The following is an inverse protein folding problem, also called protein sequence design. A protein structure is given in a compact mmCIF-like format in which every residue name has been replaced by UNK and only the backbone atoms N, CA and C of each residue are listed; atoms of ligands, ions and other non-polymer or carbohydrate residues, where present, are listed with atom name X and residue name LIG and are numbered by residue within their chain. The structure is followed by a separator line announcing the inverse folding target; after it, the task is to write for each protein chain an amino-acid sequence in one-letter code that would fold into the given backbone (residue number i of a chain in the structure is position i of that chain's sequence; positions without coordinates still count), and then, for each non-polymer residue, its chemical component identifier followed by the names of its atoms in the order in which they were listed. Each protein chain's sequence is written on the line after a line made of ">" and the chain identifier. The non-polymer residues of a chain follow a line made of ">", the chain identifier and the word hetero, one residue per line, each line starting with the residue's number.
data_IF_408393547904
#
_entry.id   IF_408393547904
#
_cell.length_a   1.000
_cell.length_b   1.000
_cell.length_c   1.000
_cell.angle_alpha   90.00
_cell.angle_beta   90.00
_cell.angle_gamma   90.00
#
_symmetry.space_group_name_H-M   'P 1'
#
loop_
_entity.id
_entity.type
_entity.pdbx_description
1 polymer ?
#
# COMPACT_ATOMS: atom_id res chain seq x y z
N UNK A 1 0.44 -45.52 -4.36
CA UNK A 1 0.07 -44.76 -3.60
C UNK A 1 1.43 -43.51 -4.27
N UNK A 2 0.50 -42.41 -4.97
CA UNK A 2 1.56 -41.25 -4.56
C UNK A 2 1.57 -40.12 -3.27
N UNK A 3 2.99 -40.11 -2.86
CA UNK A 3 3.00 -39.73 -1.47
C UNK A 3 1.94 -37.87 -2.07
N UNK A 4 1.19 -37.81 -1.10
CA UNK A 4 0.32 -36.81 -1.80
C UNK A 4 1.12 -34.90 -1.30
N UNK A 5 1.49 -34.34 -2.39
CA UNK A 5 2.19 -33.19 -2.26
C UNK A 5 2.19 -32.71 -0.77
N UNK A 6 2.53 -32.30 0.02
CA UNK A 6 2.36 -31.39 1.43
C UNK A 6 3.09 -30.38 1.19
N UNK A 7 1.91 -28.84 1.36
CA UNK A 7 2.77 -28.11 1.37
C UNK A 7 3.20 -27.49 2.96
N UNK A 8 3.55 -26.71 2.76
CA UNK A 8 3.69 -25.93 4.06
C UNK A 8 3.34 -24.31 3.67
N UNK A 9 2.20 -23.52 4.16
CA UNK A 9 1.69 -22.99 3.96
C UNK A 9 2.30 -21.71 5.04
N UNK A 10 3.07 -20.74 4.46
CA UNK A 10 2.82 -19.64 5.29
C UNK A 10 1.90 -18.44 5.38
N UNK A 11 0.97 -18.51 6.71
CA UNK A 11 -0.27 -17.95 6.59
C UNK A 11 0.58 -16.46 7.24
N UNK A 12 0.33 -15.21 6.69
CA UNK A 12 0.38 -13.81 7.21
C UNK A 12 -1.07 -13.58 8.11
N UNK A 13 -1.82 -14.35 8.32
CA UNK A 13 -3.02 -14.40 9.37
C UNK A 13 -3.13 -15.02 10.33
N UNK A 14 -2.01 -15.92 10.44
CA UNK A 14 -2.03 -17.08 10.99
C UNK A 14 -2.53 -16.78 12.89
N UNK A 15 -1.65 -15.59 13.24
CA UNK A 15 -1.97 -14.92 14.67
C UNK A 15 -2.58 -14.44 15.24
N UNK A 16 -3.53 -14.25 13.74
CA UNK A 16 -4.99 -13.21 13.86
C UNK A 16 -5.78 -13.95 13.42
N UNK A 17 -5.93 -15.25 13.57
CA UNK A 17 -7.20 -15.60 12.74
C UNK A 17 -8.56 -15.99 13.52
N UNK A 18 -8.64 -15.65 14.40
CA UNK A 18 -9.57 -15.78 15.59
C UNK A 18 -10.09 -14.29 15.70
N UNK A 19 -9.19 -13.45 15.06
CA UNK A 19 -9.96 -12.00 15.61
C UNK A 19 -11.05 -11.69 14.58
N UNK A 20 -10.38 -12.19 12.94
CA UNK A 20 -10.67 -12.02 11.94
C UNK A 20 -12.58 -11.86 12.04
N UNK A 21 -12.84 -13.11 12.72
CA UNK A 21 -14.54 -13.37 13.21
C UNK A 21 -14.91 -12.09 14.13
N UNK A 22 -13.76 -11.02 14.27
CA UNK A 22 -14.55 -9.97 15.22
C UNK A 22 -14.82 -8.99 14.46
N UNK A 23 -15.58 -8.02 14.60
CA UNK A 23 -15.96 -6.88 13.88
C UNK A 23 -14.62 -5.76 14.75
N UNK A 24 -14.85 -6.04 16.04
CA UNK A 24 -14.37 -5.11 16.43
C UNK A 24 -12.58 -5.08 16.81
N UNK A 25 -12.12 -5.84 16.13
CA UNK A 25 -10.38 -6.41 15.92
C UNK A 25 -9.87 -5.49 14.56
N UNK A 26 -11.39 -5.52 13.39
CA UNK A 26 -11.52 -4.86 11.73
C UNK A 26 -10.74 -2.96 12.00
N UNK A 27 -9.43 -2.96 11.76
CA UNK A 27 -9.29 -1.38 11.40
C UNK A 27 -9.61 -0.77 10.57
N UNK A 28 -10.28 0.42 9.61
CA UNK A 28 -10.29 0.81 8.47
C UNK A 28 -9.17 2.05 8.65
N UNK A 29 -8.16 1.87 7.70
CA UNK A 29 -6.90 2.43 8.11
C UNK A 29 -6.52 3.28 6.87
N UNK A 30 -5.93 4.14 6.68
CA UNK A 30 -5.17 4.79 5.72
C UNK A 30 -3.76 5.44 5.98
N UNK A 31 -3.15 5.35 5.42
CA UNK A 31 -1.37 5.60 5.80
C UNK A 31 -0.75 6.58 4.64
N UNK A 32 -1.62 6.53 3.46
CA UNK A 32 -1.19 7.66 2.72
C UNK A 32 -1.73 8.92 2.29
N UNK A 33 -2.01 9.92 2.81
CA UNK A 33 -3.13 11.24 2.52
C UNK A 33 -2.55 11.93 2.93
N UNK A 34 -2.64 13.41 1.92
CA UNK A 34 -1.72 14.68 2.05
C UNK A 34 -3.03 15.72 2.80
N UNK A 35 -2.12 16.70 2.89
CA UNK A 35 -2.99 18.25 3.15
C UNK A 35 -2.03 19.49 2.65
N UNK A 36 -3.12 20.76 3.06
CA UNK A 36 -2.04 21.93 2.58
C UNK A 36 -0.82 22.06 3.37
N UNK A 37 0.16 21.03 4.01
CA UNK A 37 1.02 20.92 4.51
C UNK A 37 2.37 20.92 3.04
N UNK A 38 1.54 19.63 2.39
CA UNK A 38 2.86 19.53 1.51
C UNK A 38 1.87 20.18 -0.14
N UNK A 39 0.54 19.51 -1.07
CA UNK A 39 0.28 19.91 -2.06
C UNK A 39 -1.19 19.26 -2.35
N UNK A 40 -1.97 18.93 -1.13
CA UNK A 40 -3.48 18.88 -1.12
C UNK A 40 -4.34 20.38 -1.52
N UNK A 41 -5.45 19.97 -1.59
CA UNK A 41 -6.16 21.01 -1.54
C UNK A 41 -6.97 21.75 -0.12
N UNK A 42 -7.01 20.49 0.63
CA UNK A 42 -7.87 20.60 2.26
C UNK A 42 -6.67 20.78 3.28
N UNK A 43 -7.52 21.69 3.72
CA UNK A 43 -6.50 21.96 5.07
C UNK A 43 -6.25 20.26 6.12
N UNK A 44 -5.39 20.24 6.37
CA UNK A 44 -5.01 18.74 7.88
C UNK A 44 -6.47 18.28 8.15
N UNK A 45 -6.92 19.60 8.66
CA UNK A 45 -8.00 19.78 9.57
C UNK A 45 -9.32 19.19 9.25
N UNK A 46 -9.78 19.58 7.88
CA UNK A 46 -10.82 19.28 6.64
C UNK A 46 -10.57 17.64 6.05
N UNK A 47 -9.34 17.12 6.55
CA UNK A 47 -8.75 15.99 6.02
C UNK A 47 -9.60 15.43 6.76
N UNK A 48 -8.63 15.54 8.47
CA UNK A 48 -9.19 14.82 9.59
C UNK A 48 -10.64 14.78 9.88
N UNK A 49 -11.11 15.36 9.21
CA UNK A 49 -12.91 15.97 9.89
C UNK A 49 -13.31 14.54 8.98
N UNK A 50 -12.68 14.67 7.95
CA UNK A 50 -13.64 13.78 6.66
C UNK A 50 -13.49 12.85 6.78
N UNK A 51 -11.86 12.25 7.15
CA UNK A 51 -11.65 10.59 8.04
C UNK A 51 -12.12 10.02 8.99
N UNK A 52 -12.83 10.92 9.97
CA UNK A 52 -13.49 10.79 10.95
C UNK A 52 -14.42 10.24 10.95
N UNK A 53 -15.41 10.86 9.70
CA UNK A 53 -17.03 11.25 10.15
C UNK A 53 -17.27 9.70 8.91
N UNK A 54 -15.81 9.16 8.20
CA UNK A 54 -16.13 8.46 7.12
C UNK A 54 -15.87 7.03 8.04
N UNK A 55 -15.62 7.10 9.18
CA UNK A 55 -15.30 5.88 10.19
C UNK A 55 -14.14 5.06 9.92
N UNK A 56 -13.28 6.14 9.95
CA UNK A 56 -11.86 5.75 9.31
C UNK A 56 -11.28 5.81 10.83
N UNK A 57 -10.54 4.57 11.45
CA UNK A 57 -9.75 4.02 12.76
C UNK A 57 -8.62 4.69 12.74
N UNK A 58 -7.60 4.42 12.31
CA UNK A 58 -6.52 4.89 11.62
C UNK A 58 -5.66 5.73 10.76
N UNK A 59 -4.97 6.86 10.83
CA UNK A 59 -4.36 7.59 9.91
C UNK A 59 -3.22 8.27 9.75
N UNK A 60 -2.43 7.86 9.18
CA UNK A 60 -1.40 8.90 8.49
C UNK A 60 -1.13 9.85 7.38
N UNK A 61 -0.32 11.11 8.01
CA UNK A 61 -0.40 12.05 7.02
C UNK A 61 1.22 11.79 6.45
N UNK A 62 1.13 11.51 5.44
CA UNK A 62 2.32 11.11 4.72
C UNK A 62 2.76 12.17 3.68
N UNK A 63 3.13 13.37 4.43
CA UNK A 63 3.25 14.80 3.56
C UNK A 63 4.72 14.54 2.62
N UNK A 64 4.77 15.30 1.58
CA UNK A 64 5.79 14.82 0.71
C UNK A 64 6.66 15.69 1.86
N UNK A 65 8.18 15.16 2.03
CA UNK A 65 9.27 15.67 2.18
C UNK A 65 9.04 16.04 3.74
N UNK A 66 7.74 15.64 4.71
CA UNK A 66 7.71 16.85 5.76
C UNK A 66 7.02 15.73 6.67
N UNK A 67 8.24 15.28 7.48
CA UNK A 67 8.09 14.42 8.25
C UNK A 67 6.49 15.06 9.41
N UNK A 68 6.08 14.05 9.26
CA UNK A 68 4.21 14.38 10.79
C UNK A 68 4.78 14.10 11.97
N UNK A 69 3.74 14.78 12.65
CA UNK A 69 3.13 15.07 13.86
C UNK A 69 2.19 14.33 14.58
N UNK A 70 2.08 14.10 15.83
CA UNK A 70 0.90 14.35 16.50
C UNK A 70 0.04 15.47 15.64
N UNK A 71 -0.87 15.31 15.59
CA UNK A 71 -1.98 16.58 14.89
C UNK A 71 -2.68 18.01 15.59
N UNK A 72 -2.16 17.61 17.11
CA UNK A 72 -1.59 19.33 17.40
C UNK A 72 -0.76 20.14 17.68
N UNK A 73 0.22 19.10 16.81
CA UNK A 73 1.89 19.99 17.06
C UNK A 73 2.04 20.47 15.56
N UNK A 74 2.46 21.34 15.34
CA UNK A 74 2.99 22.10 13.85
C UNK A 74 3.93 20.70 13.21
N UNK A 75 3.82 20.83 12.02
CA UNK A 75 5.22 20.12 11.26
C UNK A 75 5.91 20.87 11.18
N UNK A 76 7.16 20.19 10.89
CA UNK A 76 8.20 21.25 10.14
C UNK A 76 7.74 21.41 8.70
N UNK A 77 8.04 22.29 8.21
CA UNK A 77 7.73 22.92 7.37
C UNK A 77 9.11 23.56 6.56
N UNK A 78 9.25 22.74 5.14
CA UNK A 78 10.11 23.17 4.23
C UNK A 78 9.79 24.39 3.34
N UNK A 79 10.48 25.39 3.15
CA UNK A 79 10.88 26.90 2.61
C UNK A 79 9.57 27.14 1.37
N UNK A 80 9.88 25.47 0.54
CA UNK A 80 9.38 25.59 -0.65
C UNK A 80 7.82 25.50 -0.57
N UNK A 81 7.43 24.55 0.13
CA UNK A 81 5.74 24.85 0.31
C UNK A 81 5.22 25.97 1.49
N UNK A 82 5.84 26.73 1.90
CA UNK A 82 5.54 28.19 2.36
C UNK A 82 5.10 28.73 1.16
N UNK A 83 5.20 29.21 0.09
CA UNK A 83 4.80 29.56 -0.77
C UNK A 83 3.55 28.92 -1.50
N UNK A 84 3.49 27.52 -1.65
CA UNK A 84 1.74 27.25 -1.85
C UNK A 84 0.90 27.10 -0.82
N UNK A 85 1.27 27.08 0.08
CA UNK A 85 0.48 27.13 1.21
C UNK A 85 -0.21 28.68 2.07
N UNK A 86 0.47 29.62 1.13
CA UNK A 86 0.07 31.17 1.25
C UNK A 86 -0.79 31.05 -0.10
N UNK A 87 -0.43 30.21 -0.84
CA UNK A 87 -1.87 30.18 -2.07
C UNK A 87 -2.95 29.36 -1.57
N UNK A 88 -2.94 28.21 -0.59
CA UNK A 88 -3.92 27.55 -0.34
C UNK A 88 -4.76 27.90 0.54
N UNK A 89 -4.11 28.82 1.67
CA UNK A 89 -5.32 29.54 2.56
C UNK A 89 -4.28 29.10 4.20
N UNK A 90 -4.95 29.57 4.96
CA UNK A 90 -4.60 29.33 6.54
C UNK A 90 -4.17 27.93 6.76
N UNK A 91 -3.16 27.60 7.30
CA UNK A 91 -2.84 26.33 8.19
C UNK A 91 -3.29 26.10 9.27
N UNK A 92 -4.87 24.46 9.59
CA UNK A 92 -4.93 24.86 10.56
C UNK A 92 -4.75 23.72 10.88
N UNK A 93 -4.40 23.41 12.26
CA UNK A 93 -4.05 22.36 12.79
C UNK A 93 -5.20 22.34 14.38
N UNK A 94 -5.57 21.11 14.78
CA UNK A 94 -6.25 21.03 15.71
C UNK A 94 -5.35 21.23 17.05
N UNK A 95 -6.35 21.97 18.18
CA UNK A 95 -6.06 21.87 19.48
C UNK A 95 -5.92 20.70 20.12
N UNK A 96 -4.86 20.30 21.03
CA UNK A 96 -5.20 19.82 22.09
C UNK A 96 -6.24 18.67 22.68
N UNK A 97 -7.14 19.65 23.06
CA UNK A 97 -8.54 18.84 23.81
C UNK A 97 -9.12 18.32 22.25
N UNK A 98 -9.13 19.06 20.83
CA UNK A 98 -9.88 18.48 19.60
C UNK A 98 -9.08 16.94 19.73
N UNK A 99 -8.17 17.11 19.44
CA UNK A 99 -7.32 16.24 19.68
C UNK A 99 -7.30 14.82 20.66
N UNK A 100 -7.08 15.27 21.75
CA UNK A 100 -7.50 14.31 22.51
C UNK A 100 -9.40 13.58 21.93
N UNK A 101 -10.10 14.41 22.12
CA UNK A 101 -11.63 14.51 21.44
C UNK A 101 -11.56 13.41 20.28
N UNK A 102 -11.41 14.00 19.11
CA UNK A 102 -10.65 12.75 18.06
C UNK A 102 -9.92 11.34 18.54
N UNK A 103 -9.43 11.20 19.32
CA UNK A 103 -8.27 9.90 19.78
C UNK A 103 -9.52 9.23 20.43
N UNK A 104 -10.75 9.83 21.34
CA UNK A 104 -11.19 9.03 21.94
C UNK A 104 -12.53 8.68 21.54
N UNK A 105 -13.39 9.02 20.64
CA UNK A 105 -14.19 8.91 19.85
C UNK A 105 -15.38 10.09 19.86
N UNK A 106 -15.52 11.14 20.98
CA UNK A 106 -15.94 12.52 21.20
C UNK A 106 -15.64 13.44 20.59
N UNK A 107 -15.10 13.70 19.56
CA UNK A 107 -15.13 14.72 18.72
C UNK A 107 -16.54 15.07 17.73
N UNK A 108 -16.54 15.93 17.35
CA UNK A 108 -18.03 16.72 16.84
C UNK A 108 -17.47 17.11 16.17
N UNK A 109 -17.82 16.55 14.87
CA UNK A 109 -17.55 16.85 13.38
C UNK A 109 -19.18 17.96 13.04
N UNK A 110 -19.29 19.01 11.90
CA UNK A 110 -20.14 19.72 11.25
C UNK A 110 -21.28 19.03 11.12
N UNK A 111 -20.79 17.68 10.32
CA UNK A 111 -21.16 16.53 9.48
C UNK A 111 -21.95 15.61 10.68
N UNK A 112 -21.38 14.77 11.62
CA UNK A 112 -21.61 14.19 12.81
C UNK A 112 -21.91 12.65 12.06
N UNK A 113 -21.23 12.54 10.97
CA UNK A 113 -21.73 11.46 10.47
C UNK A 113 -21.48 10.17 11.13
N UNK A 114 -20.16 10.22 11.68
CA UNK A 114 -19.26 8.89 12.45
C UNK A 114 -20.08 7.96 13.37
N UNK A 115 -20.24 6.65 12.96
CA UNK A 115 -20.88 5.31 13.67
C UNK A 115 -20.38 5.01 14.59
N UNK A 116 -18.73 5.15 14.63
CA UNK A 116 -17.96 4.34 15.19
C UNK A 116 -17.74 4.90 16.77
N UNK A 117 -17.99 4.42 17.80
CA UNK A 117 -17.51 4.60 19.01
C UNK A 117 -16.01 4.84 19.97
N UNK A 118 -15.49 4.04 19.08
CA UNK A 118 -13.86 4.48 19.33
C UNK A 118 -13.31 5.56 18.47
N UNK A 119 -12.44 5.92 18.91
CA UNK A 119 -11.82 7.12 18.09
C UNK A 119 -10.61 7.05 16.57
N UNK A 120 -10.28 8.25 16.01
CA UNK A 120 -9.00 7.81 14.91
C UNK A 120 -7.63 8.39 15.59
N UNK A 121 -7.12 7.50 15.32
CA UNK A 121 -5.37 6.91 15.79
C UNK A 121 -4.76 7.68 15.00
N UNK A 122 -3.87 8.85 15.70
CA UNK A 122 -3.04 9.19 14.60
C UNK A 122 -1.86 8.68 14.85
N UNK A 123 -1.33 8.48 13.38
CA UNK A 123 -0.16 7.57 12.84
C UNK A 123 1.13 8.72 12.86
N UNK A 124 2.09 9.03 13.81
CA UNK A 124 2.79 10.29 13.90
C UNK A 124 4.24 9.53 12.94
N UNK A 125 5.16 10.62 12.83
CA UNK A 125 6.33 10.01 12.46
C UNK A 125 6.21 9.30 11.18
N UNK A 126 5.18 9.73 10.36
CA UNK A 126 5.09 8.90 9.16
C UNK A 126 5.65 10.16 8.21
N UNK A 127 6.14 10.22 6.51
CA UNK A 127 6.78 10.89 5.41
C UNK A 127 6.21 10.31 3.99
N UNK A 128 5.64 11.05 3.19
CA UNK A 128 6.24 10.40 1.48
C UNK A 128 7.74 11.01 1.18
N UNK A 129 8.78 10.35 1.38
CA UNK A 129 9.74 10.70 0.95
C UNK A 129 9.89 10.70 -0.80
N UNK A 130 11.33 11.45 -1.19
CA UNK A 130 11.55 11.78 -2.23
C UNK A 130 10.22 12.96 -2.68
N UNK A 131 10.51 13.68 -2.18
CA UNK A 131 9.45 15.22 -2.52
C UNK A 131 9.13 16.00 -2.99
N UNK A 132 9.74 15.81 -4.32
CA UNK A 132 9.15 16.51 -5.85
C UNK A 132 8.39 15.90 -6.65
N UNK A 133 7.18 16.27 -6.38
CA UNK A 133 6.10 15.74 -7.32
C UNK A 133 6.05 15.53 -8.56
N UNK A 134 7.83 16.16 -9.36
CA UNK A 134 7.98 15.57 -10.53
C UNK A 134 8.79 14.40 -10.56
N UNK A 135 8.85 13.63 -9.66
CA UNK A 135 9.69 12.17 -9.20
C UNK A 135 9.43 11.29 -9.31
N UNK A 136 7.93 11.11 -9.18
CA UNK A 136 7.21 9.88 -8.64
C UNK A 136 7.78 8.79 -8.44
N UNK A 137 8.76 8.71 -7.75
CA UNK A 137 9.31 7.15 -7.27
C UNK A 137 9.48 7.59 -5.66
N UNK A 138 8.51 7.38 -4.97
CA UNK A 138 8.09 7.82 -3.81
C UNK A 138 8.16 6.58 -2.68
N UNK A 139 8.47 7.19 -1.44
CA UNK A 139 8.12 6.03 -0.40
C UNK A 139 7.69 6.84 0.43
N UNK A 140 6.74 6.00 0.75
CA UNK A 140 6.24 6.29 2.47
C UNK A 140 6.85 5.44 3.68
N UNK A 141 7.65 6.02 4.65
CA UNK A 141 7.95 5.93 6.06
C UNK A 141 7.23 6.26 7.06
N UNK A 142 7.21 5.13 8.17
CA UNK A 142 6.46 5.58 9.35
C UNK A 142 7.65 5.13 10.57
N UNK A 143 7.14 5.47 11.74
CA UNK A 143 7.87 5.35 12.85
C UNK A 143 9.64 5.78 12.91
N UNK A 144 9.78 6.80 12.08
CA UNK A 144 11.05 7.22 11.47
C UNK A 144 11.03 8.75 12.11
N UNK A 145 12.16 8.88 12.50
CA UNK A 145 12.84 10.28 13.00
C UNK A 145 13.70 11.03 11.89
N UNK A 146 13.74 10.42 10.37
CA UNK A 146 14.42 11.10 9.43
C UNK A 146 13.44 11.56 8.59
N UNK A 147 13.61 13.03 8.07
CA UNK A 147 12.71 13.72 7.08
C UNK A 147 13.20 13.19 5.49
N UNK A 148 14.27 12.26 5.26
CA UNK A 148 14.88 11.35 4.40
C UNK A 148 14.89 11.97 3.33
N UNK A 149 15.71 12.93 3.17
CA UNK A 149 16.33 14.24 2.32
C UNK A 149 15.49 15.79 1.99
N UNK A 150 16.50 16.56 1.46
CA UNK A 150 16.10 17.70 0.96
C UNK A 150 15.25 18.03 -0.35
N UNK A 151 14.99 18.78 -0.78
CA UNK A 151 13.89 19.88 -1.57
C UNK A 151 14.19 18.75 -2.99
N UNK A 152 14.91 18.27 -2.91
CA UNK A 152 14.94 17.69 -4.51
C UNK A 152 15.22 15.81 -4.11
N UNK A 153 14.47 15.04 -4.64
CA UNK A 153 14.65 13.77 -4.59
C UNK A 153 15.08 13.51 -6.65
N UNK A 154 15.72 12.94 -5.69
CA UNK A 154 16.38 11.60 -7.31
C UNK A 154 15.90 11.13 -8.05
N UNK A 155 15.65 10.88 -8.95
CA UNK A 155 14.97 10.03 -10.49
C UNK A 155 15.54 8.76 -10.24
N UNK A 156 14.77 7.52 -10.03
CA UNK A 156 15.42 6.62 -9.46
C UNK A 156 15.68 5.93 -8.77
N UNK A 157 15.89 7.13 -7.38
CA UNK A 157 16.52 6.51 -6.28
C UNK A 157 15.67 6.36 -5.01
N UNK A 158 15.34 5.55 -5.05
CA UNK A 158 14.37 4.65 -3.68
C UNK A 158 14.85 4.13 -3.17
N UNK A 159 16.80 3.88 -3.07
CA UNK A 159 17.29 3.22 -2.08
C UNK A 159 17.44 4.59 -1.36
N UNK A 160 17.88 5.67 -1.62
CA UNK A 160 18.35 6.57 0.07
C UNK A 160 17.09 6.82 0.84
N UNK A 161 16.02 6.75 0.27
CA UNK A 161 14.86 6.93 1.57
C UNK A 161 14.80 6.32 2.34
N UNK A 162 14.56 4.60 1.61
CA UNK A 162 14.13 3.23 2.38
C UNK A 162 15.41 2.67 3.41
N UNK A 163 16.70 3.08 3.16
CA UNK A 163 18.21 2.79 4.02
C UNK A 163 17.63 4.16 5.07
N UNK A 164 17.82 5.39 4.63
CA UNK A 164 17.57 6.78 5.56
C UNK A 164 16.15 5.71 7.06
N UNK A 165 15.58 5.76 6.60
CA UNK A 165 14.06 5.05 7.10
C UNK A 165 14.31 3.65 8.52
N UNK A 166 15.43 3.01 7.19
CA UNK A 166 15.79 1.79 8.47
C UNK A 166 16.81 1.93 8.98
N UNK A 167 17.67 3.04 8.78
CA UNK A 167 18.91 3.37 9.91
C UNK A 167 18.13 3.86 11.29
N UNK A 168 16.97 4.67 10.73
CA UNK A 168 15.97 5.22 12.19
C UNK A 168 15.62 3.78 12.55
N UNK A 169 15.49 3.22 12.74
CA UNK A 169 14.03 2.06 13.34
C UNK A 169 13.06 1.68 12.64
N UNK A 170 12.79 2.98 11.63
CA UNK A 170 11.36 3.28 10.87
C UNK A 170 11.07 1.62 9.49
N UNK A 171 10.17 1.36 9.34
CA UNK A 171 9.15 0.73 8.19
C UNK A 171 8.86 1.49 6.80
N UNK A 172 8.72 0.91 6.18
CA UNK A 172 8.81 1.79 4.75
C UNK A 172 8.04 1.11 3.41
N UNK A 173 7.26 1.55 2.99
CA UNK A 173 6.69 0.64 1.45
C UNK A 173 6.89 1.32 0.54
N UNK A 174 7.15 0.95 -0.37
CA UNK A 174 7.16 1.49 -2.37
C UNK A 174 5.43 2.58 -2.28
N UNK A 175 5.73 3.58 -3.12
CA UNK A 175 4.09 4.11 -3.32
C UNK A 175 3.90 3.98 -4.75
N UNK A 176 2.59 3.32 -5.18
CA UNK A 176 2.83 3.53 -6.71
C UNK A 176 3.63 3.50 -7.58
N UNK A 177 4.47 1.97 -7.61
CA UNK A 177 5.58 2.12 -8.40
C UNK A 177 5.19 2.01 -10.43
N UNK A 178 4.54 2.08 -10.42
CA UNK A 178 4.37 2.34 -12.20
C UNK A 178 3.52 3.49 -12.60
N UNK A 179 3.46 3.99 -11.91
CA UNK A 179 2.99 5.62 -12.22
C UNK A 179 4.70 5.67 -12.51
N UNK A 180 5.70 5.82 -11.13
CA UNK A 180 6.93 6.10 -12.15
C UNK A 180 7.67 5.32 -13.43
N UNK A 181 7.49 3.97 -13.66
CA UNK A 181 7.47 3.17 -14.45
C UNK A 181 6.52 3.94 -15.74
N UNK A 182 5.89 4.64 -15.63
CA UNK A 182 5.04 5.16 -16.88
C UNK A 182 4.05 4.47 -17.50
N UNK A 183 3.78 3.08 -16.70
CA UNK A 183 2.40 2.43 -17.13
C UNK A 183 1.67 2.58 -17.86
N UNK A 184 1.00 4.03 -17.78
CA UNK A 184 -0.33 4.46 -18.75
C UNK A 184 0.24 4.56 -19.73
N UNK A 185 1.72 4.79 -20.25
CA UNK A 185 2.01 4.94 -21.80
C UNK A 185 2.58 2.96 -21.87
N UNK A 186 3.07 2.60 -21.33
CA UNK A 186 3.64 1.40 -21.22
C UNK A 186 3.02 0.13 -19.96
N UNK A 187 1.57 -0.50 -20.29
CA UNK A 187 1.25 -1.53 -19.41
C UNK A 187 2.23 -2.54 -18.78
N UNK A 188 3.06 -2.88 -20.02
CA UNK A 188 4.01 -4.08 -19.88
C UNK A 188 4.88 -3.81 -18.82
N UNK A 189 5.43 -2.72 -18.89
CA UNK A 189 6.30 -1.90 -17.97
C UNK A 189 6.73 -2.76 -16.83
N UNK A 190 5.82 -3.16 -15.94
CA UNK A 190 5.53 -4.24 -14.96
C UNK A 190 6.18 -5.51 -14.81
N UNK A 191 6.33 -5.91 -15.97
CA UNK A 191 6.73 -7.41 -16.74
C UNK A 191 8.11 -7.57 -17.61
N UNK A 192 8.80 -5.97 -17.40
CA UNK A 192 10.20 -5.79 -17.79
C UNK A 192 11.32 -6.63 -17.07
N UNK A 193 11.98 -7.31 -17.30
CA UNK A 193 12.49 -8.13 -16.29
C UNK A 193 13.77 -6.99 -15.47
N UNK A 194 14.55 -6.24 -15.74
CA UNK A 194 15.10 -5.27 -15.46
C UNK A 194 14.32 -4.23 -14.23
N UNK A 195 13.16 -3.88 -14.31
CA UNK A 195 12.21 -3.13 -13.49
C UNK A 195 12.02 -4.30 -12.43
N UNK A 196 11.83 -5.28 -12.81
CA UNK A 196 11.29 -6.44 -11.66
C UNK A 196 12.62 -6.94 -10.75
N UNK A 197 13.87 -6.98 -11.24
CA UNK A 197 15.14 -6.74 -10.91
C UNK A 197 15.16 -5.27 -9.74
N UNK A 198 15.33 -4.38 -10.39
CA UNK A 198 15.10 -3.18 -9.78
C UNK A 198 14.74 -3.15 -8.19
N UNK A 199 13.34 -3.30 -8.43
CA UNK A 199 12.72 -3.54 -6.94
C UNK A 199 12.81 -4.80 -6.29
N UNK A 200 13.29 -5.61 -6.47
CA UNK A 200 13.40 -7.12 -5.93
C UNK A 200 14.84 -6.77 -5.64
N UNK A 201 15.55 -6.27 -6.13
CA UNK A 201 16.66 -6.11 -5.18
C UNK A 201 16.44 -4.88 -3.87
N UNK A 202 16.10 -3.68 -4.12
CA UNK A 202 15.81 -3.15 -2.75
C UNK A 202 14.56 -4.20 -1.73
N UNK A 203 13.89 -4.64 -2.44
CA UNK A 203 13.28 -5.73 -1.23
C UNK A 203 14.36 -7.11 -0.49
N UNK A 204 15.38 -7.09 -1.46
CA UNK A 204 16.75 -8.51 -0.91
C UNK A 204 16.89 -7.30 0.36
N UNK A 205 17.73 -6.19 -0.18
CA UNK A 205 18.59 -5.53 0.73
C UNK A 205 18.12 -5.01 1.83
N UNK A 206 16.77 -4.06 2.05
CA UNK A 206 16.19 -3.98 2.84
C UNK A 206 15.01 -4.12 3.57
N UNK A 207 15.20 -4.79 4.62
CA UNK A 207 13.98 -5.61 5.67
C UNK A 207 12.93 -4.81 6.07
N UNK A 208 13.35 -3.69 6.41
CA UNK A 208 12.42 -2.50 6.67
C UNK A 208 11.50 -2.14 5.51
N UNK A 209 11.67 -2.30 3.98
CA UNK A 209 10.72 -2.12 3.58
C UNK A 209 9.65 -3.18 3.49
N UNK A 210 8.59 -3.20 4.11
CA UNK A 210 7.96 -4.36 4.06
C UNK A 210 6.83 -4.42 2.86
N UNK A 211 6.68 -3.26 1.86
CA UNK A 211 5.66 -3.88 0.76
C UNK A 211 5.58 -2.44 -0.17
N UNK A 212 4.67 -2.93 -0.64
CA UNK A 212 4.42 -1.66 -2.01
C UNK A 212 2.81 -1.73 -2.06
N UNK A 213 2.73 -0.18 -2.55
CA UNK A 213 0.94 0.06 -2.93
C UNK A 213 0.68 -1.11 -4.03
N UNK A 214 -0.73 -1.75 -3.80
CA UNK A 214 -0.86 -3.04 -4.87
C UNK A 214 -2.69 -1.73 -5.50
N UNK A 215 -2.71 -0.64 -4.60
CA UNK A 215 -4.04 -0.36 -5.41
C UNK A 215 -3.90 1.09 -4.44
N UNK A 216 -3.94 2.53 -5.51
CA UNK A 216 -3.88 3.30 -5.04
C UNK A 216 -5.03 4.72 -6.02
N UNK A 217 -5.31 5.49 -5.00
CA UNK A 217 -6.30 6.29 -5.77
C UNK A 217 -7.57 5.97 -6.55
N UNK A 218 -7.39 6.25 -7.61
CA UNK A 218 -8.56 5.85 -8.29
C UNK A 218 -8.22 4.43 -9.71
N UNK A 219 -7.02 4.03 -9.31
CA UNK A 219 -6.26 3.39 -9.92
C UNK A 219 -6.50 3.66 -11.82
N UNK A 220 -5.63 4.92 -12.01
CA UNK A 220 -5.77 4.75 -13.06
C UNK A 220 -4.00 5.19 -13.58
N UNK A 221 -3.33 5.76 -12.94
CA UNK A 221 -1.66 5.71 -13.60
C UNK A 221 -1.01 3.96 -12.76
N UNK A 222 -2.18 3.88 -11.70
CA UNK A 222 -1.45 2.46 -10.85
C UNK A 222 -1.50 1.01 -11.26
N UNK A 223 -2.16 0.69 -12.30
CA UNK A 223 -3.37 -0.36 -12.39
C UNK A 223 -2.24 -1.56 -12.84
N UNK A 224 -0.95 -1.00 -12.73
CA UNK A 224 -0.21 -2.42 -13.18
C UNK A 224 0.53 -2.49 -12.19
N UNK A 225 0.57 -2.31 -10.79
CA UNK A 225 1.01 -2.19 -9.75
C UNK A 225 0.93 -3.51 -9.20
N UNK A 226 -0.68 -4.32 -9.11
CA UNK A 226 -0.31 -5.50 -9.19
C UNK A 226 0.42 -6.36 -9.83
N UNK A 227 0.52 -6.34 -10.96
CA UNK A 227 1.17 -7.25 -12.29
C UNK A 227 2.71 -7.01 -11.50
N UNK A 228 3.00 -6.16 -10.95
CA UNK A 228 4.66 -5.71 -10.56
C UNK A 228 4.51 -6.89 -9.63
N UNK A 229 3.59 -6.78 -8.58
CA UNK A 229 3.84 -7.25 -7.29
C UNK A 229 3.55 -8.65 -7.39
N UNK A 230 2.35 -9.24 -8.57
CA UNK A 230 2.75 -10.81 -8.35
C UNK A 230 4.18 -11.11 -9.10
N UNK A 231 5.10 -10.16 -10.03
CA UNK A 231 6.05 -10.45 -10.46
C UNK A 231 7.42 -10.51 -9.30
N UNK A 232 6.98 -9.40 -8.22
CA UNK A 232 8.06 -9.63 -7.53
C UNK A 232 7.37 -10.94 -6.29
N UNK A 233 6.60 -11.65 -6.22
CA UNK A 233 6.94 -12.59 -5.15
C UNK A 233 7.05 -13.76 -5.91
N UNK A 234 7.04 -13.95 -7.49
CA UNK A 234 7.41 -15.16 -7.97
C UNK A 234 9.04 -15.02 -8.06
N UNK A 235 9.94 -14.18 -7.79
CA UNK A 235 11.32 -13.84 -7.50
C UNK A 235 11.70 -14.27 -6.05
N UNK A 236 11.56 -13.31 -5.30
CA UNK A 236 11.40 -13.05 -4.02
C UNK A 236 11.46 -13.96 -3.14
N UNK A 237 9.82 -14.89 -3.30
CA UNK A 237 9.76 -15.91 -2.04
C UNK A 237 10.73 -17.22 -2.51
N UNK A 238 10.85 -17.52 -3.89
CA UNK A 238 11.58 -18.93 -3.43
C UNK A 238 13.27 -18.70 -3.49
N UNK A 239 13.44 -17.09 -3.84
CA UNK A 239 14.76 -17.05 -3.51
C UNK A 239 15.41 -16.92 -2.14
N UNK A 240 14.32 -16.11 -1.03
CA UNK A 240 14.81 -15.80 0.01
C UNK A 240 13.49 -16.64 1.00
N UNK A 241 12.31 -16.47 0.36
CA UNK A 241 10.74 -16.70 1.51
C UNK A 241 10.39 -14.93 1.85
N UNK A 242 10.58 -14.65 1.34
CA UNK A 242 10.55 -12.70 1.60
C UNK A 242 9.04 -13.07 0.59
N UNK A 243 8.65 -12.47 1.26
CA UNK A 243 7.10 -11.86 1.53
C UNK A 243 7.02 -10.17 0.98
N UNK A 244 6.49 -10.11 0.29
CA UNK A 244 6.34 -8.41 -0.23
C UNK A 244 4.83 -8.10 0.03
N UNK A 245 4.36 -7.52 0.62
CA UNK A 245 3.04 -7.07 1.55
C UNK A 245 2.12 -5.34 0.32
N UNK A 246 1.24 -5.76 -0.18
CA UNK A 246 0.58 -5.02 -0.60
C UNK A 246 -0.64 -4.25 0.03
N UNK A 247 -0.32 -2.84 -0.10
CA UNK A 247 -0.89 -2.05 0.42
C UNK A 247 -1.73 -1.43 -0.74
N UNK A 248 -2.66 -0.50 0.27
CA UNK A 248 -4.04 0.14 -0.19
C UNK A 248 -4.58 1.41 0.68
N UNK A 249 -4.01 2.83 -0.58
CA UNK A 249 -4.02 4.04 -0.07
C UNK A 249 -4.76 4.87 -1.19
N UNK A 250 -5.73 5.24 -0.26
CA UNK A 250 -5.70 6.83 -1.23
C UNK A 250 -5.50 7.87 -1.72
N UNK A 251 -4.15 8.06 -1.66
CA UNK A 251 -2.84 9.20 -1.59
C UNK A 251 -4.12 10.51 -1.61
N UNK A 252 -4.91 10.89 -0.81
CA UNK A 252 -5.72 11.91 -0.69
C UNK A 252 -5.32 13.08 -0.76
N UNK A 253 -5.72 14.27 -1.99
CA UNK A 253 -5.13 15.41 -2.13
C UNK A 253 -6.75 16.47 -1.90
N UNK A 254 -7.12 15.62 -1.80
CA UNK A 254 -9.10 16.21 -1.27
C UNK A 254 -10.14 15.44 -0.90
N UNK A 255 -10.91 15.84 0.17
CA UNK A 255 -11.88 15.40 1.16
C UNK A 255 -12.69 14.36 0.23
N UNK A 256 -12.84 14.09 -0.98
CA UNK A 256 -13.91 13.53 -2.09
C UNK A 256 -12.64 12.20 -2.31
N UNK A 257 -11.37 12.11 -2.47
CA UNK A 257 -10.72 11.38 -2.62
C UNK A 257 -10.51 10.39 -1.60
N UNK A 258 -11.42 10.58 -0.41
CA UNK A 258 -10.62 9.58 0.95
C UNK A 258 -11.20 8.55 0.89
N UNK A 259 -12.09 7.24 0.35
CA UNK A 259 -12.60 6.50 0.23
C UNK A 259 -12.25 5.95 -1.14
N UNK A 260 -11.00 6.14 -1.40
CA UNK A 260 -11.10 5.67 -2.69
C UNK A 260 -10.34 3.83 -2.29
N UNK A 261 -9.45 4.31 -1.57
CA UNK A 261 -8.52 2.95 -1.71
C UNK A 261 -7.80 2.74 -0.31
N UNK A 262 -8.28 2.17 0.29
CA UNK A 262 -7.60 1.83 1.89
C UNK A 262 -7.25 0.15 2.74
N UNK A 263 -7.07 0.14 3.49
CA UNK A 263 -6.68 -0.88 5.04
C UNK A 263 -7.42 -1.38 5.65
N UNK A 264 -7.85 -2.57 5.79
CA UNK A 264 -8.52 -3.16 6.47
C UNK A 264 -7.64 -4.10 7.68
N UNK A 265 -6.66 -3.06 9.08
CA UNK A 265 -5.94 -4.08 9.17
C UNK A 265 -7.18 -4.95 10.72
N UNK A 266 -6.14 -5.96 10.59
CA UNK A 266 -6.54 -7.54 12.23
C UNK A 266 -5.81 -7.14 13.40
N UNK A 267 -6.13 -6.06 14.45
CA UNK A 267 -5.42 -5.75 15.25
C UNK A 267 -5.89 -6.26 16.66
N UNK A 268 -5.24 -6.95 17.77
CA UNK A 268 -5.37 -7.33 18.71
C UNK A 268 -5.90 -7.02 19.87
N UNK A 269 -5.21 -5.16 19.67
CA UNK A 269 -5.56 -3.69 20.42
C UNK A 269 -5.16 -2.51 19.47
N UNK A 270 -6.22 -1.68 19.50
CA UNK A 270 -5.89 -0.47 19.19
C UNK A 270 -4.69 -0.01 19.46
N UNK A 271 -3.77 -0.18 18.86
CA UNK A 271 -2.46 0.97 19.44
C UNK A 271 -1.32 0.56 18.26
N UNK A 272 -0.82 1.45 18.06
CA UNK A 272 0.61 1.96 17.49
C UNK A 272 1.68 0.43 17.25
N UNK A 273 2.07 0.00 18.36
CA UNK A 273 2.76 -0.89 18.37
C UNK A 273 2.16 -2.29 17.60
N UNK A 274 0.82 -2.28 18.07
CA UNK A 274 0.31 -3.41 16.88
C UNK A 274 0.25 -3.39 15.36
N UNK A 275 -0.38 -2.20 15.53
CA UNK A 275 -0.02 -1.46 13.74
C UNK A 275 1.06 -1.64 13.09
N UNK A 276 2.23 -1.24 13.88
CA UNK A 276 3.47 -1.64 13.36
C UNK A 276 4.03 -3.35 13.28
N UNK A 277 3.37 -3.70 14.16
CA UNK A 277 3.35 -5.64 13.56
C UNK A 277 2.85 -6.10 12.87
N UNK A 278 1.36 -5.38 12.66
CA UNK A 278 0.76 -6.04 11.22
C UNK A 278 1.19 -5.49 10.01
N UNK A 279 1.63 -4.41 10.00
CA UNK A 279 2.45 -3.94 8.63
C UNK A 279 3.70 -4.76 8.52
N UNK A 280 4.69 -5.07 9.41
CA UNK A 280 5.57 -5.92 9.05
C UNK A 280 5.36 -7.26 8.64
N UNK A 281 3.98 -8.21 9.30
CA UNK A 281 3.78 -9.20 9.61
C UNK A 281 2.65 -9.61 8.20
N UNK A 282 2.03 -8.38 7.25
CA UNK A 282 1.08 -8.44 6.29
C UNK A 282 -0.16 -8.78 7.36
N UNK A 283 -0.61 -8.43 8.16
CA UNK A 283 -2.81 -8.92 8.69
C UNK A 283 -2.95 -7.83 8.85
N UNK A 284 -3.20 -7.55 7.17
CA UNK A 284 -4.37 -6.86 7.21
C UNK A 284 -4.48 -7.08 5.38
N UNK A 285 -6.33 -6.55 5.28
CA UNK A 285 -6.48 -6.66 3.67
C UNK A 285 -6.62 -5.25 2.98
N UNK A 286 -6.45 -5.06 1.60
CA UNK A 286 -6.23 -4.07 1.16
C UNK A 286 -7.42 -4.08 0.22
N UNK A 287 -7.88 -2.95 0.26
CA UNK A 287 -9.61 -2.47 -0.26
C UNK A 287 -9.70 -1.18 -1.23
N UNK A 288 -10.64 -1.34 -2.30
CA UNK A 288 -10.86 -0.37 -3.46
C UNK A 288 -11.78 -0.13 -3.51
N UNK A 289 -11.93 0.88 -4.05
CA UNK A 289 -13.69 1.41 -5.36
C UNK A 289 -13.28 1.37 -6.78
N UNK A 290 -12.09 1.16 -6.49
CA UNK A 290 -11.49 1.02 -8.29
C UNK A 290 -10.46 0.46 -8.36
N UNK A 291 -10.56 -0.61 -9.11
CA UNK A 291 -9.50 -1.61 -9.71
C UNK A 291 -9.64 -2.02 -11.08
N UNK A 292 -9.24 -1.03 -12.44
CA UNK A 292 -9.49 -1.04 -13.49
C UNK A 292 -9.35 -2.24 -14.34
N UNK A 293 -8.23 -2.73 -13.81
CA UNK A 293 -7.86 -4.17 -14.51
C UNK A 293 -9.51 -5.65 -14.19
N UNK A 294 -9.95 -5.14 -12.78
CA UNK A 294 -10.18 -6.39 -11.96
C UNK A 294 -11.21 -6.32 -12.11
N UNK A 295 -12.08 -4.88 -12.10
CA UNK A 295 -13.61 -4.42 -12.15
C UNK A 295 -14.17 -3.81 -13.62
N UNK A 296 -13.10 -3.28 -14.29
CA UNK A 296 -13.79 -2.73 -15.34
C UNK A 296 -13.32 -1.23 -15.59
N UNK A 297 -12.86 -0.45 -16.72
CA UNK A 297 -12.71 1.12 -16.73
C UNK A 297 -13.44 1.63 -15.84
N UNK A 298 -14.79 1.65 -16.31
CA UNK A 298 -15.97 2.51 -15.94
C UNK A 298 -16.59 2.41 -14.12
N UNK A 299 -15.93 1.02 -13.85
CA UNK A 299 -16.47 0.52 -12.45
C UNK A 299 -16.14 1.73 -11.25
N UNK A 300 -17.12 2.22 -10.42
CA UNK A 300 -17.53 2.77 -9.38
C UNK A 300 -17.72 1.94 -8.47
N UNK A 301 -17.27 1.62 -7.41
CA UNK A 301 -17.82 0.76 -6.42
C UNK A 301 -18.32 2.09 -5.44
N UNK A 302 -19.82 1.04 -5.16
CA UNK A 302 -20.61 1.84 -4.69
C UNK A 302 -21.66 0.96 -3.32
N UNK A 303 -21.87 1.40 -2.29
CA UNK A 303 -22.49 0.89 -0.71
C UNK A 303 -21.19 0.36 0.06
N UNK A 304 -21.11 -1.10 0.86
CA UNK A 304 -20.60 -1.63 1.25
C UNK A 304 -19.09 -2.28 0.94
N UNK A 305 -17.92 -2.03 1.21
CA UNK A 305 -17.38 -2.67 0.33
C UNK A 305 -17.03 -4.39 0.93
N UNK A 306 -16.51 -5.61 -0.13
CA UNK A 306 -16.47 -6.74 0.33
C UNK A 306 -15.15 -6.76 1.74
N UNK A 307 -15.63 -7.90 2.39
CA UNK A 307 -15.44 -8.28 3.56
C UNK A 307 -14.97 -9.79 3.93
N UNK A 308 -13.62 -9.73 4.85
CA UNK A 308 -13.67 -11.45 4.82
C UNK A 308 -14.23 -11.57 6.29
N UNK A 309 -15.04 -12.28 6.82
CA UNK A 309 -15.55 -12.75 7.77
C UNK A 309 -14.75 -13.77 8.52
N UNK A 310 -14.14 -14.32 7.26
CA UNK A 310 -13.87 -16.36 8.20
C UNK A 310 -12.45 -16.08 7.07
N UNK A 311 -11.25 -16.96 7.60
CA UNK A 311 -10.13 -17.44 7.20
C UNK A 311 -9.39 -18.28 8.24
N UNK A 312 -9.45 -19.32 7.09
CA UNK A 312 -8.88 -20.84 7.77
C UNK A 312 -7.62 -21.18 6.70
N UNK A 313 -6.51 -21.82 6.84
CA UNK A 313 -5.68 -22.64 6.33
C UNK A 313 -5.94 -24.41 6.80
N UNK A 314 -5.54 -25.47 6.59
CA UNK A 314 -5.79 -26.51 6.64
C UNK A 314 -4.10 -27.28 5.95
N UNK A 315 -3.34 -26.83 6.91
CA UNK A 315 -1.29 -27.64 6.31
C UNK A 315 -2.01 -29.33 5.73
N UNK A 316 -2.86 -29.77 6.79
CA UNK A 316 -2.72 -31.20 6.93
C UNK A 316 -3.59 -31.75 5.50
N UNK A 317 -4.64 -30.70 5.11
CA UNK A 317 -5.55 -31.38 3.78
C UNK A 317 -5.07 -29.98 2.36
N UNK A 318 -3.90 -29.25 2.20
CA UNK A 318 -3.42 -28.05 2.28
C UNK A 318 -4.45 -27.45 1.37
N UNK A 319 -5.49 -26.32 2.07
CA UNK A 319 -6.42 -26.30 1.84
C UNK A 319 -6.55 -24.94 2.51
N UNK A 320 -6.95 -23.85 1.75
CA UNK A 320 -7.27 -22.39 2.34
C UNK A 320 -9.06 -22.11 2.41
N UNK A 321 -9.27 -21.94 3.17
CA UNK A 321 -10.79 -21.27 3.15
C UNK A 321 -11.10 -19.80 3.87
N UNK A 322 -11.68 -19.18 2.76
CA UNK A 322 -12.54 -17.86 3.12
C UNK A 322 -13.64 -17.70 2.64
N UNK A 323 -14.51 -16.84 4.10
CA UNK A 323 -15.93 -16.30 3.91
C UNK A 323 -15.77 -15.30 3.63
N UNK A 324 -16.01 -14.82 2.92
CA UNK A 324 -16.57 -13.54 2.57
C UNK A 324 -17.61 -12.70 2.46
N UNK A 325 -18.45 -11.48 2.74
CA UNK A 325 -19.54 -10.78 2.68
C UNK A 325 -19.43 -9.50 1.88
N UNK A 326 -20.61 -8.60 1.70
CA UNK A 326 -20.89 -7.47 0.19
C UNK A 326 -19.88 -8.53 -1.00
N UNK A 327 -19.79 -9.57 -1.07
CA UNK A 327 -19.41 -9.78 -2.79
C UNK A 327 -20.12 -10.86 -2.97
N UNK A 328 -19.62 -11.25 -5.07
CA UNK A 328 -20.35 -11.74 -5.68
C UNK A 328 -19.40 -12.93 -6.05
N UNK A 329 -17.84 -12.53 -6.07
CA UNK A 329 -16.97 -13.55 -6.70
C UNK A 329 -15.80 -14.15 -5.64
N UNK A 330 -15.47 -14.59 -5.22
CA UNK A 330 -14.06 -14.95 -4.97
C UNK A 330 -13.19 -15.62 -6.10
N UNK A 331 -11.84 -14.70 -6.03
CA UNK A 331 -11.06 -15.63 -7.36
C UNK A 331 -9.90 -15.72 -6.24
N UNK A 332 -9.30 -16.77 -6.45
CA UNK A 332 -7.85 -16.94 -6.70
C UNK A 332 -6.49 -17.30 -7.24
N UNK A 333 -5.79 -16.49 -6.92
CA UNK A 333 -4.57 -15.90 -7.88
C UNK A 333 -3.42 -16.45 -7.56
N UNK A 334 -2.69 -17.58 -8.55
CA UNK A 334 -1.45 -17.93 -8.40
C UNK A 334 -0.79 -17.24 -9.71
N UNK A 335 0.55 -16.89 -9.41
CA UNK A 335 1.82 -16.36 -10.43
C UNK A 335 1.36 -15.28 -11.35
N UNK A 336 0.18 -14.31 -10.76
CA UNK A 336 -0.12 -13.02 -11.83
C UNK A 336 -1.65 -13.55 -12.15
N UNK A 337 -1.80 -15.22 -12.31
CA UNK A 337 -3.01 -15.35 -13.38
C UNK A 337 -4.62 -16.35 -12.14
N UNK A 338 -5.41 -16.49 -12.55
CA UNK A 338 -6.53 -16.24 -12.03
C UNK A 338 -6.74 -17.89 -11.92
N UNK A 339 -6.34 -18.86 -10.82
CA UNK A 339 -6.76 -20.35 -10.95
C UNK A 339 -7.82 -21.24 -10.74
N UNK A 340 -9.20 -20.48 -9.52
CA UNK A 340 -9.75 -20.90 -9.35
C UNK A 340 -10.97 -19.63 -9.20
N UNK A 341 -12.20 -19.33 -9.45
CA UNK A 341 -13.32 -18.40 -9.54
C UNK A 341 -14.73 -18.99 -8.76
N UNK A 342 -15.17 -18.86 -7.57
CA UNK A 342 -16.14 -18.93 -7.07
C UNK A 342 -17.13 -17.94 -7.42
N UNK A 343 -18.49 -18.10 -7.59
CA UNK A 343 -19.25 -16.95 -7.85
C UNK A 343 -20.69 -17.63 -7.22
N UNK A 344 -21.52 -16.45 -6.59
CA UNK A 344 -22.87 -16.47 -6.46
C UNK A 344 -23.82 -15.28 -7.01
N UNK A 345 -25.26 -15.69 -7.26
CA UNK A 345 -25.96 -14.84 -7.95
C UNK A 345 -25.58 -13.42 -8.19
N UNK A 346 -26.05 -13.05 -6.55
CA UNK A 346 -25.57 -11.31 -6.00
C UNK A 346 -24.45 -11.15 -5.38
N UNK A 347 -24.69 -10.01 -4.59
CA UNK A 347 -23.72 -9.82 -4.03
C UNK A 347 -24.11 -10.22 -2.26
N UNK A 348 -22.93 -11.09 -1.49
CA UNK A 348 -23.93 -11.69 -0.20
C UNK A 348 -22.97 -12.46 0.37
N UNK A 349 -23.36 -13.11 1.36
CA UNK A 349 -22.17 -14.40 1.93
C UNK A 349 -21.53 -15.26 0.46
N UNK A 350 -20.51 -15.47 0.54
CA UNK A 350 -20.01 -16.90 -0.03
C UNK A 350 -18.53 -17.21 0.73
N UNK A 351 -18.17 -18.80 0.51
CA UNK A 351 -17.31 -19.35 1.28
C UNK A 351 -16.59 -19.72 -0.32
N UNK A 352 -15.48 -19.77 0.03
CA UNK A 352 -14.62 -20.18 -0.93
C UNK A 352 -13.35 -21.05 -0.55
N UNK A 353 -13.15 -22.27 -1.17
CA UNK A 353 -12.02 -23.08 -0.90
C UNK A 353 -11.02 -23.42 -2.04
N UNK A 354 -10.01 -23.27 -1.34
CA UNK A 354 -8.75 -23.84 -2.60
C UNK A 354 -8.15 -24.69 -2.06
N UNK A 355 -7.85 -25.97 -3.18
CA UNK A 355 -7.39 -27.27 -2.64
C UNK A 355 -5.81 -27.08 -3.65
N UNK A 356 -4.37 -26.59 -3.13
CA UNK A 356 -3.46 -26.51 -3.57
C UNK A 356 -2.99 -27.74 -4.27
N UNK A 357 -3.61 -29.08 -3.41
CA UNK A 357 -3.17 -30.11 -4.67
C UNK A 357 -4.08 -30.30 -6.02
N UNK A 358 -5.33 -29.51 -5.89
CA UNK A 358 -5.80 -29.45 -7.24
C UNK A 358 -5.02 -28.74 -8.16
N UNK A 359 -4.39 -27.58 -7.51
CA UNK A 359 -3.69 -26.27 -8.65
C UNK A 359 -2.39 -26.70 -8.44
N UNK A 360 -1.54 -27.82 -8.39
CA UNK A 360 -0.30 -27.38 -7.94
C UNK A 360 0.40 -27.59 -8.81
N UNK A 361 -0.08 -27.68 -9.92
CA UNK A 361 0.74 -27.22 -11.81
C UNK A 361 1.05 -25.96 -11.83
N UNK A 362 -0.22 -25.39 -11.12
CA UNK A 362 -0.28 -23.99 -11.57
C UNK A 362 0.19 -22.81 -10.45
N UNK A 363 0.61 -23.33 -9.27
CA UNK A 363 1.13 -22.30 -8.66
C UNK A 363 2.40 -22.85 -8.09
N UNK A 364 3.28 -21.88 -8.44
CA UNK A 364 4.94 -21.72 -8.20
C UNK A 364 4.92 -21.47 -6.48
N UNK A 365 4.76 -21.01 -6.17
CA UNK A 365 5.12 -20.24 -4.35
C UNK A 365 4.32 -19.49 -3.78
N UNK A 366 3.05 -19.04 -4.55
CA UNK A 366 2.34 -18.06 -3.68
C UNK A 366 0.55 -18.51 -4.09
N UNK A 367 -0.15 -18.53 -3.42
CA UNK A 367 -1.52 -18.04 -3.93
C UNK A 367 -2.53 -16.88 -2.68
N UNK A 368 -2.90 -15.94 -3.42
CA UNK A 368 -3.55 -14.91 -3.03
C UNK A 368 -5.25 -14.84 -3.15
N UNK A 369 -6.22 -14.21 -2.79
CA UNK A 369 -7.47 -14.02 -2.77
C UNK A 369 -7.89 -13.01 -3.40
N UNK A 370 -8.96 -12.54 -3.99
CA UNK A 370 -9.75 -11.69 -4.02
C UNK A 370 -10.99 -11.90 -4.38
N UNK A 371 -11.93 -10.12 -3.61
CA UNK A 371 -13.71 -10.83 -3.59
C UNK A 371 -14.05 -9.76 -4.13
N UNK A 372 -14.59 -9.31 -4.90
CA UNK A 372 -15.30 -8.93 -5.90
C UNK A 372 -16.67 -8.56 -5.19
N UNK A 373 -17.01 -7.48 -5.47
CA UNK A 373 -18.88 -7.03 -5.14
C UNK A 373 -19.37 -5.48 -5.75
N UNK A 374 -20.29 -5.32 -5.63
CA UNK A 374 -20.71 -3.61 -6.26
C UNK A 374 -20.27 -2.55 -5.18
N UNK A 375 -19.42 -3.09 -3.93
CA UNK A 375 -18.90 -1.92 -3.55
C UNK A 375 -17.21 -2.05 -3.61
N UNK A 376 -16.44 -2.52 -4.66
CA UNK A 376 -15.60 -2.49 -4.81
C UNK A 376 -14.10 -3.93 -4.99
N UNK A 377 -13.47 -4.15 -4.69
CA UNK A 377 -12.67 -4.76 -4.43
C UNK A 377 -11.74 -4.97 -3.01
N UNK A 378 -11.75 -6.20 -2.44
CA UNK A 378 -10.81 -6.66 -1.52
C UNK A 378 -9.59 -7.59 -1.64
N UNK A 379 -8.86 -7.76 -1.13
CA UNK A 379 -7.27 -8.53 -1.85
C UNK A 379 -6.78 -8.74 -0.61
N UNK A 380 -6.42 -10.26 -0.25
CA UNK A 380 -5.55 -10.91 0.58
C UNK A 380 -4.32 -11.00 0.30
N UNK A 381 -3.49 -10.61 1.67
CA UNK A 381 -2.02 -10.95 1.42
C UNK A 381 -1.57 -12.14 0.97
N UNK A 382 -0.32 -12.29 0.46
CA UNK A 382 0.02 -13.67 -0.27
C UNK A 382 0.17 -15.06 0.96
N UNK A 383 -0.41 -15.94 0.78
CA UNK A 383 -0.37 -17.31 1.14
C UNK A 383 1.11 -17.85 0.64
N UNK A 384 1.90 -18.05 0.98
CA UNK A 384 3.27 -18.67 1.03
C UNK A 384 2.96 -20.49 0.95
N UNK A 385 3.18 -20.92 -0.44
CA UNK A 385 2.98 -22.17 -0.14
C UNK A 385 4.49 -22.89 -0.78
N UNK A 386 5.14 -24.05 -0.01
CA UNK A 386 6.29 -24.25 0.11
C UNK A 386 5.98 -25.66 -0.18
N UNK A 387 5.93 -26.39 -1.48
CA UNK A 387 6.18 -28.07 -1.45
C UNK A 387 7.68 -28.18 -1.23
N UNK A 388 8.62 -28.03 -0.69
CA UNK A 388 9.61 -28.36 -0.08
C UNK A 388 10.89 -28.32 -1.37
N UNK A 389 10.74 -27.67 -2.28
CA UNK A 389 11.39 -27.52 -3.72
C UNK A 389 10.95 -25.79 -4.27
N UNK A 390 10.81 -25.11 -3.32
CA UNK A 390 10.66 -23.53 -4.13
C UNK A 390 12.02 -23.05 -5.13
N UNK A 391 13.49 -23.64 -4.59
CA UNK A 391 14.57 -23.10 -5.16
C UNK A 391 14.69 -23.64 -6.63
N UNK A 392 13.63 -24.48 -7.40
CA UNK A 392 13.34 -24.95 -8.68
C UNK A 392 13.01 -24.01 -9.74
N UNK A 393 11.98 -22.66 -8.96
CA UNK A 393 11.68 -21.57 -9.07
C UNK A 393 12.01 -20.04 -8.85
N UNK A 394 13.51 -20.55 -8.22
CA UNK A 394 14.63 -19.48 -7.95
C UNK A 394 14.71 -18.67 -9.71
N UNK A 395 14.69 -17.84 -9.95
CA UNK A 395 15.39 -17.77 -11.77
C UNK A 395 16.67 -17.21 -11.79
N UNK A 396 17.46 -17.26 -12.26
CA UNK A 396 18.39 -16.79 -12.39
C UNK A 396 19.00 -15.07 -12.28
N UNK A 397 19.10 -14.72 -11.28
CA UNK A 397 19.92 -13.53 -10.68
C UNK A 397 19.76 -12.78 -11.98
N UNK A 398 18.97 -11.80 -11.72
CA UNK A 398 19.07 -11.12 -12.44
C UNK A 398 20.47 -9.87 -12.59
N UNK A 399 20.68 -9.78 -14.05
CA UNK A 399 22.19 -8.88 -13.46
C UNK A 399 21.97 -7.67 -12.77
N UNK A 400 23.04 -7.29 -11.90
CA UNK A 400 22.91 -6.11 -10.78
C UNK A 400 22.05 -5.51 -11.29
N UNK A 401 21.42 -4.33 -10.80
CA UNK A 401 20.41 -3.39 -11.37
C UNK A 401 21.26 -2.04 -11.28
N UNK A 402 22.16 -2.35 -10.19
CA UNK A 402 23.17 -0.78 -10.06
C UNK A 402 24.52 -1.16 -11.33
N UNK A 403 24.13 -1.93 -11.60
CA UNK A 403 25.25 -1.94 -13.34
C UNK A 403 24.57 -1.24 -14.40
N UNK A 404 23.18 -1.44 -14.34
CA UNK A 404 22.55 -0.61 -15.72
C UNK A 404 22.55 0.86 -15.72
N UNK A 405 22.74 1.04 -14.48
CA UNK A 405 22.79 2.54 -14.45
C UNK A 405 24.40 3.14 -13.75
N UNK A 406 25.16 2.47 -13.92
CA UNK A 406 26.29 2.92 -13.59
C UNK A 406 26.73 3.60 -12.17
N UNK A 407 27.48 3.42 -11.23
CA UNK A 407 27.37 4.51 -10.17
C UNK A 407 27.69 5.76 -10.46
N UNK A 408 27.23 5.95 -10.81
CA UNK A 408 27.48 7.71 -11.15
C UNK A 408 26.57 8.73 -10.23
N UNK A 409 27.40 9.84 -9.33
CA UNK A 409 26.65 10.55 -8.63
C UNK A 409 25.16 11.36 -9.29
N UNK A 410 24.48 11.12 -9.59
CA UNK A 410 23.43 11.54 -9.57
C UNK A 410 22.93 13.04 -9.50
N UNK A 411 22.74 13.77 -10.10
CA UNK A 411 23.33 15.37 -10.29
C UNK A 411 21.90 15.82 -10.13
N UNK A 412 21.72 17.23 -9.88
CA UNK A 412 20.27 17.57 -10.25
C UNK A 412 19.81 17.56 -11.98
N UNK A 413 20.87 17.74 -12.48
CA UNK A 413 20.79 17.74 -13.86
C UNK A 413 20.01 16.16 -14.50
N UNK A 414 20.13 15.37 -13.21
CA UNK A 414 19.71 14.04 -14.00
C UNK A 414 18.81 13.30 -13.54
N UNK A 415 18.09 14.97 -12.35
CA UNK A 415 16.09 14.73 -12.58
C UNK A 415 15.32 15.13 -12.96
N UNK A 416 14.23 14.54 -13.19
CA UNK A 416 13.14 14.81 -14.06
C UNK A 416 13.32 16.69 -14.07
N UNK A 417 12.89 16.88 -12.49
CA UNK A 417 13.55 18.74 -12.66
C UNK A 417 14.74 19.09 -13.55
N UNK A 418 15.87 18.73 -13.35
CA UNK A 418 16.54 19.06 -13.93
C UNK A 418 16.76 18.95 -15.16
N UNK A 419 16.38 17.90 -16.09
CA UNK A 419 15.91 17.26 -17.65
C UNK A 419 15.06 18.60 -18.18
N UNK A 420 13.97 18.63 -17.36
CA UNK A 420 12.55 19.45 -18.00
C UNK A 420 13.37 21.06 -17.90
N UNK A 421 14.46 21.89 -16.71
CA UNK A 421 14.60 22.70 -16.63
C UNK A 421 16.24 22.77 -18.03
N UNK A 422 16.69 21.78 -17.90
CA UNK A 422 17.73 21.75 -19.41
C UNK A 422 17.46 21.85 -20.58
N UNK A 423 16.10 21.24 -21.22
CA UNK A 423 15.15 20.92 -21.94
C UNK A 423 14.73 22.47 -22.50
N UNK A 424 13.97 22.75 -21.75
CA UNK A 424 12.78 23.33 -21.59
C UNK A 424 12.85 24.94 -21.12
N UNK A 425 13.31 25.20 -19.91
CA UNK A 425 13.77 26.58 -19.41
C UNK A 425 15.20 26.90 -19.67
N UNK A 426 15.54 26.17 -19.43
CA UNK A 426 17.32 26.99 -19.30
C UNK A 426 17.43 27.41 -20.92
N UNK A 427 17.32 27.24 -22.09
CA UNK A 427 17.12 27.71 -23.36
C UNK A 427 16.26 29.19 -23.34
N UNK A 428 15.85 29.28 -22.71
CA UNK A 428 14.88 30.54 -22.89
C UNK A 428 15.85 31.73 -22.43
N UNK A 429 16.43 31.30 -21.03
CA UNK A 429 17.52 32.39 -20.20
C UNK A 429 18.71 32.79 -20.85
N UNK A 430 18.97 32.09 -22.18
CA UNK A 430 20.21 32.27 -23.32
C UNK A 430 20.02 33.08 -24.10
N UNK A 431 18.95 34.43 -24.44
CA UNK A 431 18.58 35.71 -25.03
C UNK A 431 19.47 36.77 -24.11
#
# INVERSE_FOLDING_TARGET
>A
MGDSMKYKISNPYASVADLIESKDNHYKTNLHTHSTYSDANNTMVEMIEEFYDQDFDILAFAEHGILGKEWDKEPSIIPLFLFQNLWHGKRKHINSAEFKAIQNGTYKTFKNARKKDRGLMCVPDAIEANMFTLVKNHVNGYFTDDACEGIFGRENDYETPIRKIENSGGISHINHPTDWLEAYNDPDCAKVPENIAFFADLFRRYRSCVGMEVLNMFDRPNRSDRILWDELLKVLIPEGKRTVWGFANSDAHRVTEIDTAFMDFILPEFSLANLRTAMENGTFFSIARYAKNELGEDFVGQGEVPAVTSLRVDEENGTITIKGINCKTVEWIADGEIIQSDCVATDGEITSVISLEEHSERISCYVRAQLKGKGGILMTQPFTCDDGDLARFAGKPAADPRILKGGEEYTFADTRAGVIWNRSIKPKFKK
#
